data_IF_568326176696
#
_entry.id   IF_568326176696
#
_cell.length_a   1.000
_cell.length_b   1.000
_cell.length_c   1.000
_cell.angle_alpha   90.00
_cell.angle_beta   90.00
_cell.angle_gamma   90.00
#
_symmetry.space_group_name_H-M   'P 1'
#
loop_
_entity.id
_entity.type
_entity.pdbx_description
1 polymer ?
#
# COMPACT_ATOMS: atom_id res chain seq x y z
N UNK A 1 30.35 -35.33 14.78
CA UNK A 1 29.81 -35.04 13.30
C UNK A 1 28.18 -35.06 13.58
N UNK A 2 27.88 -34.09 13.79
CA UNK A 2 26.57 -33.77 13.67
C UNK A 2 25.68 -34.19 12.15
N UNK A 3 24.74 -34.65 12.90
CA UNK A 3 23.70 -35.39 11.69
C UNK A 3 23.04 -34.04 10.93
N UNK A 4 22.69 -33.14 9.69
CA UNK A 4 22.24 -32.93 9.29
C UNK A 4 20.59 -33.01 9.49
N UNK A 5 19.72 -32.08 10.03
CA UNK A 5 18.11 -32.59 10.28
C UNK A 5 17.26 -31.64 9.34
N UNK A 6 16.77 -31.98 8.58
CA UNK A 6 15.78 -31.46 7.62
C UNK A 6 14.64 -31.27 8.37
N UNK A 7 14.42 -29.40 8.65
CA UNK A 7 13.54 -29.12 9.36
C UNK A 7 11.97 -29.15 8.46
N UNK A 8 10.92 -29.62 8.55
CA UNK A 8 9.51 -29.81 7.91
C UNK A 8 8.57 -28.89 8.78
N UNK A 9 8.00 -27.64 8.14
CA UNK A 9 6.59 -27.30 8.62
C UNK A 9 5.18 -27.72 7.98
N UNK A 10 4.59 -27.96 8.21
CA UNK A 10 3.02 -28.48 7.52
C UNK A 10 2.04 -27.25 7.93
N UNK A 11 2.58 -26.14 8.91
CA UNK A 11 1.18 -25.19 8.84
C UNK A 11 1.24 -24.68 7.45
N UNK A 12 -0.34 -24.54 7.19
CA UNK A 12 -1.09 -24.10 6.24
C UNK A 12 -0.56 -22.53 5.53
N UNK A 13 -0.22 -23.03 3.88
CA UNK A 13 0.58 -21.40 3.52
C UNK A 13 -0.90 -20.93 2.92
N UNK A 14 -1.00 -19.77 3.70
CA UNK A 14 -2.45 -19.14 3.09
C UNK A 14 -2.04 -18.72 1.29
N UNK A 15 -2.77 -19.24 0.67
CA UNK A 15 -2.93 -19.07 -0.98
C UNK A 15 -3.76 -17.95 -1.05
N UNK A 16 -3.24 -16.72 -1.27
CA UNK A 16 -4.09 -16.02 -1.63
C UNK A 16 -3.03 -15.12 -3.33
N UNK A 17 -3.60 -14.43 -3.96
CA UNK A 17 -3.35 -14.10 -5.27
C UNK A 17 -3.76 -12.83 -4.97
N UNK A 18 -2.31 -11.81 -4.52
CA UNK A 18 -1.94 -10.57 -4.22
C UNK A 18 -2.05 -10.04 -5.50
N UNK A 19 -2.05 -10.26 -6.08
CA UNK A 19 -1.87 -9.40 -7.50
C UNK A 19 -3.35 -8.98 -8.04
N UNK A 20 -4.41 -9.68 -7.49
CA UNK A 20 -5.49 -9.88 -8.08
C UNK A 20 -5.84 -9.20 -6.88
N UNK A 21 -5.63 -9.32 -5.08
CA UNK A 21 -6.36 -8.54 -4.24
C UNK A 21 -5.70 -6.92 -4.46
N UNK A 22 -5.01 -6.36 -5.00
CA UNK A 22 -4.38 -5.19 -4.99
C UNK A 22 -4.70 -4.19 -5.97
N UNK A 23 -5.20 -5.11 -7.16
CA UNK A 23 -5.49 -4.49 -8.86
C UNK A 23 -7.28 -4.62 -8.29
N UNK A 24 -7.72 -5.25 -8.59
CA UNK A 24 -8.86 -5.41 -8.48
C UNK A 24 -9.87 -5.35 -7.56
N UNK A 25 -11.39 -4.23 -7.87
CA UNK A 25 -11.92 -4.07 -6.63
C UNK A 25 -13.01 -5.44 -5.90
N UNK A 26 -12.61 -4.97 -4.46
CA UNK A 26 -13.15 -6.64 -3.60
C UNK A 26 -14.64 -6.02 -3.81
N UNK A 27 -15.73 -6.90 -2.91
CA UNK A 27 -17.16 -7.15 -2.92
C UNK A 27 -17.25 -5.32 -2.15
N UNK A 28 -16.73 -5.14 -1.36
CA UNK A 28 -17.26 -3.69 -0.22
C UNK A 28 -16.41 -2.29 -1.15
N UNK A 29 -16.17 -2.32 -2.03
CA UNK A 29 -15.30 -1.45 -2.88
C UNK A 29 -16.23 -1.06 -3.88
N UNK A 30 -16.81 -1.98 -5.02
CA UNK A 30 -17.44 -1.73 -5.95
C UNK A 30 -18.71 -1.08 -5.91
N UNK A 31 -19.34 -1.03 -5.24
CA UNK A 31 -20.40 0.53 -5.12
C UNK A 31 -20.13 1.30 -4.58
N UNK A 32 -18.34 2.03 -4.00
CA UNK A 32 -18.37 3.11 -3.59
C UNK A 32 -17.54 3.78 -4.28
N UNK A 33 -16.07 2.99 -5.38
CA UNK A 33 -15.53 3.86 -6.19
C UNK A 33 -15.64 3.47 -7.74
N UNK A 34 -15.96 4.33 -8.09
CA UNK A 34 -16.06 3.87 -9.48
C UNK A 34 -14.85 3.97 -10.35
N UNK A 35 -14.59 3.04 -11.28
CA UNK A 35 -13.43 2.54 -11.96
C UNK A 35 -12.15 2.90 -12.20
N UNK A 36 -12.65 4.53 -12.52
CA UNK A 36 -11.52 5.30 -13.63
C UNK A 36 -10.80 6.01 -11.81
N UNK A 37 -11.63 5.94 -10.84
CA UNK A 37 -11.26 6.40 -9.73
C UNK A 37 -9.95 5.34 -8.87
N UNK A 38 -10.65 3.79 -9.00
CA UNK A 38 -9.83 2.80 -8.73
C UNK A 38 -8.77 2.70 -9.42
N UNK A 39 -8.19 3.24 -11.10
CA UNK A 39 -7.28 2.74 -11.88
C UNK A 39 -6.33 3.76 -11.16
N UNK A 40 -6.82 4.99 -10.43
CA UNK A 40 -6.01 6.08 -10.30
C UNK A 40 -5.28 5.70 -8.96
N UNK A 41 -6.12 5.20 -8.17
CA UNK A 41 -5.66 4.74 -6.81
C UNK A 41 -4.96 3.77 -6.77
N UNK A 42 -4.90 2.39 -7.81
CA UNK A 42 -3.84 1.57 -7.96
C UNK A 42 -2.72 2.40 -8.24
N UNK A 43 -2.57 3.40 -9.08
CA UNK A 43 -1.38 3.90 -9.56
C UNK A 43 -0.63 4.62 -8.30
N UNK A 44 -1.58 5.59 -7.79
CA UNK A 44 -0.90 6.25 -6.21
C UNK A 44 -0.49 4.89 -5.67
N UNK A 45 -1.10 3.88 -5.28
CA UNK A 45 -0.14 2.85 -4.42
C UNK A 45 0.59 2.38 -5.07
N UNK A 46 0.71 2.26 -6.23
CA UNK A 46 2.03 1.79 -6.87
C UNK A 46 3.48 2.75 -6.97
N UNK A 47 2.94 4.02 -6.68
CA UNK A 47 3.81 5.10 -5.83
C UNK A 47 4.24 5.02 -5.09
N UNK A 48 3.54 5.28 -3.35
CA UNK A 48 3.50 5.25 -2.57
C UNK A 48 3.19 4.29 -1.67
N UNK A 49 3.22 3.23 -1.95
CA UNK A 49 2.64 2.24 -1.26
C UNK A 49 3.86 1.54 -0.23
N UNK A 50 4.96 1.66 -0.97
CA UNK A 50 5.69 1.00 -0.20
C UNK A 50 5.73 1.55 1.12
N UNK A 51 6.20 3.52 1.03
CA UNK A 51 6.42 4.07 2.09
C UNK A 51 5.28 4.07 2.98
N UNK A 52 4.36 4.06 2.32
CA UNK A 52 2.91 3.76 2.91
C UNK A 52 3.11 2.80 4.08
N UNK A 53 3.44 1.27 3.32
CA UNK A 53 3.81 0.27 4.02
C UNK A 53 4.53 0.21 5.47
N UNK A 54 5.77 0.93 5.12
CA UNK A 54 7.17 1.04 5.87
C UNK A 54 6.49 1.99 7.13
N UNK A 55 5.89 2.89 7.39
CA UNK A 55 5.09 4.25 7.96
C UNK A 55 4.35 2.60 9.03
N UNK A 56 3.19 2.32 8.21
CA UNK A 56 2.50 1.24 9.07
C UNK A 56 3.29 0.27 9.94
N UNK A 57 4.04 -0.31 9.17
CA UNK A 57 5.02 -1.35 10.01
C UNK A 57 5.68 -0.61 11.61
N UNK A 58 6.06 0.57 11.03
CA UNK A 58 6.47 1.29 12.29
C UNK A 58 6.17 1.86 13.14
N UNK A 59 4.71 2.11 13.00
CA UNK A 59 3.81 2.65 13.47
C UNK A 59 3.10 1.37 14.80
N UNK A 60 2.81 0.30 13.76
CA UNK A 60 2.76 -0.80 14.58
C UNK A 60 3.29 -1.71 15.37
N UNK A 61 4.60 -1.32 15.22
CA UNK A 61 5.95 -1.75 16.57
C UNK A 61 5.21 -1.34 18.25
N UNK A 62 4.95 -0.31 18.40
CA UNK A 62 4.08 0.07 19.77
C UNK A 62 2.47 -0.50 19.37
N UNK A 63 2.00 -0.76 20.53
CA UNK A 63 0.49 -1.38 20.80
C UNK A 63 -0.12 -1.09 21.91
N UNK A 64 -1.22 -0.66 21.74
CA UNK A 64 -1.89 -0.03 23.09
C UNK A 64 -1.85 1.23 23.41
N UNK A 65 -2.74 1.92 23.54
CA UNK A 65 -3.13 3.46 24.06
C UNK A 65 -3.84 3.61 24.93
N UNK A 66 -3.64 5.21 26.02
CA UNK A 66 -4.69 5.67 27.29
C UNK A 66 -5.80 4.90 26.68
N UNK A 67 -6.20 4.90 25.62
CA UNK A 67 -8.29 5.10 25.36
C UNK A 67 -8.32 3.43 24.86
N UNK A 68 -7.54 2.72 24.93
CA UNK A 68 -7.55 1.48 24.20
C UNK A 68 -6.21 0.41 24.25
N UNK A 69 -6.19 -0.26 25.87
CA UNK A 69 -5.22 -0.81 26.46
C UNK A 69 -4.63 -2.00 25.55
N UNK A 70 -5.53 -2.68 24.62
CA UNK A 70 -4.85 -4.01 23.26
C UNK A 70 -3.84 -4.62 24.27
N UNK A 71 -4.10 -4.91 25.60
CA UNK A 71 -3.16 -6.22 26.34
C UNK A 71 -3.01 -7.33 25.48
N UNK A 72 -3.91 -7.64 24.43
CA UNK A 72 -2.73 -8.68 23.78
C UNK A 72 -2.06 -8.54 22.54
N UNK A 73 -1.83 -6.99 22.34
CA UNK A 73 -0.80 -6.69 21.47
C UNK A 73 -1.39 -6.84 20.11
N UNK A 74 -2.45 -7.04 19.79
CA UNK A 74 -3.02 -7.37 18.29
C UNK A 74 -2.82 -5.82 17.39
N UNK A 75 -3.13 -5.47 17.71
CA UNK A 75 -2.65 -3.80 17.35
C UNK A 75 -2.09 -3.26 17.41
N UNK A 76 -1.97 -2.44 16.42
CA UNK A 76 -0.60 -1.16 16.57
C UNK A 76 -0.99 0.25 17.32
N UNK A 77 -0.14 0.96 17.52
CA UNK A 77 -0.73 2.38 18.04
C UNK A 77 -1.62 2.94 17.06
N UNK A 78 -3.15 3.15 17.87
CA UNK A 78 -4.23 4.11 16.94
C UNK A 78 -3.76 5.54 16.64
N UNK A 79 -4.09 5.64 15.26
CA UNK A 79 -3.32 7.17 14.87
C UNK A 79 -4.39 7.82 13.81
N UNK A 80 -4.51 9.29 13.36
CA UNK A 80 -5.45 9.48 12.27
C UNK A 80 -4.59 9.27 11.13
N UNK A 81 -5.84 9.07 9.96
CA UNK A 81 -5.25 8.35 8.97
C UNK A 81 -4.05 9.13 8.28
N UNK A 82 -4.06 10.53 8.20
CA UNK A 82 -2.82 11.44 7.61
C UNK A 82 -1.83 11.18 8.61
N UNK A 83 -1.56 10.59 9.70
CA UNK A 83 -0.31 10.50 10.53
C UNK A 83 0.28 9.55 10.05
N UNK A 84 -0.12 8.35 9.24
CA UNK A 84 0.38 7.48 8.92
C UNK A 84 0.73 7.67 7.32
N UNK A 85 1.13 8.85 6.60
CA UNK A 85 1.44 9.25 5.66
C UNK A 85 3.05 9.89 5.35
N UNK A 86 3.45 9.37 5.58
CA UNK A 86 5.15 9.94 5.19
C UNK A 86 5.57 11.23 5.24
N UNK A 87 6.05 11.85 6.03
CA UNK A 87 6.70 13.17 4.97
C UNK A 87 7.46 13.29 4.31
N UNK A 88 7.31 14.01 3.17
CA UNK A 88 8.19 13.85 1.61
C UNK A 88 7.66 15.29 0.86
N UNK A 89 8.42 15.50 -0.17
CA UNK A 89 8.11 16.51 -0.92
C UNK A 89 6.59 15.99 -2.10
N UNK A 90 6.81 14.82 -2.27
CA UNK A 90 5.87 14.21 -3.25
C UNK A 90 4.71 13.83 -2.69
N UNK A 91 5.37 13.18 -1.29
CA UNK A 91 3.77 12.94 -0.66
C UNK A 91 2.63 13.73 0.18
N UNK A 92 3.24 15.03 0.34
CA UNK A 92 2.89 16.26 0.77
C UNK A 92 1.96 17.09 -0.44
N UNK A 93 2.18 16.22 -1.94
CA UNK A 93 1.52 16.67 -2.88
C UNK A 93 0.36 16.45 -3.59
N UNK A 94 0.50 14.68 -2.90
CA UNK A 94 0.02 13.36 -3.18
C UNK A 94 -1.12 13.04 -1.84
N UNK A 95 -1.00 13.88 -0.85
CA UNK A 95 -1.40 13.32 0.15
C UNK A 95 -2.96 13.19 0.49
N UNK A 96 -3.71 14.04 -0.32
CA UNK A 96 -5.53 13.62 -0.44
C UNK A 96 -5.84 12.57 -0.86
N UNK A 97 -4.74 12.47 -2.02
CA UNK A 97 -4.61 10.98 -3.03
C UNK A 97 -4.08 9.25 -2.04
N UNK A 98 -3.76 9.85 -1.18
CA UNK A 98 -3.03 8.86 -0.62
C UNK A 98 -3.94 8.46 0.69
N UNK A 99 -4.39 9.71 1.34
CA UNK A 99 -5.57 9.60 2.24
C UNK A 99 -6.54 8.36 1.38
N UNK A 100 -7.20 8.75 0.46
CA UNK A 100 -7.87 8.20 -0.66
C UNK A 100 -7.39 6.39 -0.54
N UNK A 101 -6.36 6.35 -0.76
CA UNK A 101 -5.53 5.33 -0.45
C UNK A 101 -5.37 4.48 0.23
N UNK A 102 -5.24 4.65 1.74
CA UNK A 102 -5.28 4.34 3.17
C UNK A 102 -6.81 4.03 3.53
N UNK A 103 -7.51 4.84 3.16
CA UNK A 103 -9.00 4.92 3.28
C UNK A 103 -9.97 3.73 2.65
N UNK A 104 -9.59 3.53 1.22
CA UNK A 104 -10.39 2.69 0.08
C UNK A 104 -9.91 1.35 -0.22
N UNK A 105 -8.19 1.44 0.10
CA UNK A 105 -6.99 0.16 0.00
C UNK A 105 -7.03 -0.64 1.33
N UNK A 106 -6.35 0.25 1.80
CA UNK A 106 -5.96 -0.25 3.27
C UNK A 106 -6.66 -0.48 4.12
N UNK A 107 -7.94 0.20 4.33
CA UNK A 107 -9.24 -0.17 5.25
C UNK A 107 -10.00 -1.13 4.92
N UNK A 108 -10.76 -0.40 3.99
CA UNK A 108 -11.97 -1.38 3.53
C UNK A 108 -11.52 -2.63 2.36
N UNK A 109 -10.58 -2.83 1.57
CA UNK A 109 -10.59 -3.66 0.66
C UNK A 109 -9.03 -4.47 1.22
N UNK A 110 -8.46 -4.17 2.03
CA UNK A 110 -7.32 -5.14 2.47
C UNK A 110 -7.44 -5.44 3.95
N UNK A 111 -7.96 -4.81 4.73
CA UNK A 111 -8.54 -4.64 6.43
C UNK A 111 -6.94 -4.61 6.84
N UNK A 112 -6.18 -3.93 6.23
CA UNK A 112 -5.01 -3.52 7.14
C UNK A 112 -5.28 -2.94 8.61
N UNK A 113 -5.70 -1.90 8.10
CA UNK A 113 -6.09 -1.06 9.08
C UNK A 113 -7.67 -1.03 9.65
N UNK A 114 -8.37 -0.57 10.85
CA UNK A 114 -9.33 -0.60 11.15
C UNK A 114 -9.59 0.58 12.18
N UNK A 115 -10.99 1.26 11.78
CA UNK A 115 -11.07 2.74 12.33
C UNK A 115 -11.29 2.19 14.03
N UNK A 116 -10.90 2.98 15.37
CA UNK A 116 -11.79 2.94 16.53
C UNK A 116 -13.54 3.60 16.68
N UNK A 117 -13.76 4.65 15.24
CA UNK A 117 -14.78 4.75 15.48
C UNK A 117 -15.68 4.69 13.85
N UNK A 118 -16.99 4.45 13.81
CA UNK A 118 -17.41 4.68 12.32
C UNK A 118 -17.15 6.01 11.81
N UNK A 119 -16.68 6.13 10.61
CA UNK A 119 -15.95 7.15 10.09
C UNK A 119 -17.36 7.50 9.56
N UNK A 120 -17.76 9.52 9.70
CA UNK A 120 -18.65 10.00 9.45
C UNK A 120 -18.94 10.58 8.24
N UNK A 121 -20.07 9.73 7.56
CA UNK A 121 -20.20 9.84 5.72
C UNK A 121 -21.12 11.71 6.05
N UNK A 122 -20.62 12.62 5.22
CA UNK A 122 -21.44 13.94 5.11
C UNK A 122 -21.95 13.92 3.44
N UNK A 123 -22.75 13.24 3.33
CA UNK A 123 -24.02 13.15 2.06
C UNK A 123 -23.88 14.25 1.57
N UNK A 124 -24.49 15.82 2.36
CA UNK A 124 -24.33 16.32 1.25
C UNK A 124 -23.07 17.25 0.39
N UNK A 125 -22.24 17.02 1.16
CA UNK A 125 -20.61 17.33 0.95
C UNK A 125 -20.07 16.23 -0.42
N UNK A 126 -20.94 14.99 -0.26
CA UNK A 126 -20.29 14.12 -0.63
C UNK A 126 -18.43 13.65 -0.27
N UNK A 127 -18.66 13.83 1.09
CA UNK A 127 -17.27 13.94 1.45
C UNK A 127 -17.26 13.09 2.84
N UNK A 128 -16.23 11.89 3.42
CA UNK A 128 -16.43 11.09 4.68
C UNK A 128 -15.05 11.60 5.03
N UNK A 129 -15.28 12.26 6.72
CA UNK A 129 -14.64 12.84 7.21
C UNK A 129 -14.10 12.19 8.56
N UNK A 130 -12.87 12.08 8.58
CA UNK A 130 -12.25 10.89 8.82
C UNK A 130 -10.96 11.38 9.87
N UNK A 131 -11.62 12.79 10.01
CA UNK A 131 -10.30 13.56 10.92
C UNK A 131 -10.76 13.20 12.47
N UNK A 132 -11.77 13.16 12.71
CA UNK A 132 -11.52 12.76 14.36
C UNK A 132 -11.78 11.34 14.62
N UNK A 133 -11.34 10.76 13.60
CA UNK A 133 -11.40 8.99 13.59
C UNK A 133 -9.77 8.65 13.22
N UNK A 134 -9.42 7.85 14.53
CA UNK A 134 -7.97 7.32 14.44
C UNK A 134 -8.39 5.58 13.76
N UNK A 135 -7.42 5.25 13.52
CA UNK A 135 -7.41 4.08 13.00
C UNK A 135 -5.76 3.29 13.50
N UNK A 136 -6.00 2.22 13.65
CA UNK A 136 -5.24 0.94 14.01
C UNK A 136 -4.38 -0.63 13.06
N UNK A 137 -3.39 -0.78 13.20
CA UNK A 137 -3.05 -1.41 11.94
C UNK A 137 -3.16 -3.15 12.67
N UNK A 138 -3.65 -3.84 11.75
CA UNK A 138 -4.08 -5.09 12.56
C UNK A 138 -2.90 -6.23 12.22
N UNK A 139 -1.81 -6.82 13.20
CA UNK A 139 -0.55 -6.85 14.09
C UNK A 139 -0.69 -8.38 12.91
N UNK A 140 -1.39 -9.04 12.94
CA UNK A 140 -1.80 -10.45 12.13
C UNK A 140 -1.98 -10.32 10.75
N UNK A 141 -1.95 -9.19 10.05
CA UNK A 141 -1.53 -9.00 8.76
C UNK A 141 -0.67 -8.75 8.47
N UNK A 142 0.63 -8.46 9.15
CA UNK A 142 1.66 -7.92 9.13
C UNK A 142 2.89 -9.12 8.06
N UNK A 143 2.43 -10.31 7.91
CA UNK A 143 3.24 -10.96 7.27
C UNK A 143 2.91 -10.81 5.83
N UNK A 144 1.62 -10.24 5.26
CA UNK A 144 1.27 -10.26 4.36
C UNK A 144 2.22 -8.62 3.57
N UNK A 145 2.24 -7.95 4.75
CA UNK A 145 3.29 -6.39 4.14
C UNK A 145 4.39 -6.88 2.73
N UNK A 146 5.08 -7.83 3.21
CA UNK A 146 6.35 -8.02 2.37
C UNK A 146 5.57 -8.82 0.80
N UNK A 147 4.31 -9.20 1.04
CA UNK A 147 3.70 -9.80 -0.62
C UNK A 147 3.05 -8.45 -1.54
N UNK A 148 2.94 -7.34 -0.35
CA UNK A 148 2.03 -6.35 -1.25
C UNK A 148 3.39 -5.98 -1.80
N UNK A 149 4.66 -5.47 -0.78
CA UNK A 149 6.02 -4.56 -1.57
C UNK A 149 6.65 -5.42 -2.46
N UNK A 150 6.37 -7.13 -2.15
CA UNK A 150 6.82 -7.68 -3.62
C UNK A 150 5.94 -7.35 -4.95
N UNK A 151 4.60 -7.18 -5.03
CA UNK A 151 3.77 -6.66 -5.57
C UNK A 151 3.74 -5.41 -6.50
N UNK A 152 4.02 -4.37 -5.45
CA UNK A 152 4.80 -3.21 -6.28
C UNK A 152 6.15 -3.20 -6.44
N UNK A 153 6.85 -3.83 -6.54
CA UNK A 153 8.40 -3.27 -7.01
C UNK A 153 7.99 -4.85 -8.45
N UNK A 154 7.39 -5.73 -8.50
CA UNK A 154 7.14 -6.31 -9.49
C UNK A 154 6.50 -5.75 -10.81
N UNK A 155 5.63 -4.58 -10.59
CA UNK A 155 4.61 -3.76 -11.06
C UNK A 155 5.39 -2.90 -11.91
N UNK A 156 6.19 -1.95 -10.99
CA UNK A 156 6.97 -1.02 -11.57
C UNK A 156 8.09 -1.73 -12.17
N UNK A 157 9.10 -2.44 -12.03
CA UNK A 157 10.18 -3.44 -13.21
C UNK A 157 8.85 -3.50 -14.48
N UNK A 158 7.88 -4.56 -14.42
CA UNK A 158 6.76 -4.80 -15.87
C UNK A 158 7.08 -3.47 -16.46
N UNK A 159 6.56 -2.22 -15.57
CA UNK A 159 6.32 -0.81 -16.21
C UNK A 159 7.14 -0.79 -16.75
N UNK A 160 8.53 -0.55 -16.40
CA UNK A 160 9.75 0.16 -16.56
C UNK A 160 10.13 -1.04 -17.85
N UNK A 161 9.85 -1.85 -18.23
CA UNK A 161 10.27 -3.00 -19.10
C UNK A 161 9.45 -2.71 -20.18
N UNK A 162 7.96 -2.50 -19.84
CA UNK A 162 7.02 -1.95 -20.99
C UNK A 162 6.99 -0.72 -21.72
N UNK A 163 8.03 0.34 -21.34
CA UNK A 163 7.65 1.55 -21.46
C UNK A 163 9.11 1.44 -22.23
N UNK A 164 9.99 0.57 -21.61
CA UNK A 164 11.48 0.42 -22.92
C UNK A 164 11.37 -0.25 -23.62
N UNK A 165 10.49 -1.32 -23.86
CA UNK A 165 9.78 -2.17 -25.26
C UNK A 165 9.28 -1.34 -26.35
N UNK A 166 8.22 -0.28 -25.80
CA UNK A 166 7.64 1.01 -26.51
C UNK A 166 8.74 1.89 -27.09
N UNK A 167 9.83 2.39 -26.05
CA UNK A 167 10.58 3.19 -26.84
C UNK A 167 11.54 3.00 -28.15
N UNK A 168 12.00 1.65 -27.70
CA UNK A 168 12.48 0.93 -28.85
C UNK A 168 12.09 0.72 -30.18
N UNK A 169 10.83 0.04 -30.02
CA UNK A 169 9.74 -0.18 -31.25
C UNK A 169 9.51 1.38 -31.96
N UNK A 170 9.17 2.69 -30.96
CA UNK A 170 9.46 3.99 -31.78
C UNK A 170 10.57 4.30 -32.10
N UNK A 171 11.91 4.24 -31.71
CA UNK A 171 13.10 4.61 -31.93
C UNK A 171 13.69 4.16 -32.49
N UNK A 172 13.35 2.68 -32.63
CA UNK A 172 14.80 1.41 -33.38
C UNK A 172 15.78 1.31 -32.65
N UNK A 173 16.04 2.51 -31.32
CA UNK A 173 17.80 2.26 -31.60
C UNK A 173 17.40 1.57 -29.48
N UNK A 174 18.63 0.75 -29.13
CA UNK A 174 18.95 0.25 -28.35
C UNK A 174 19.42 1.61 -27.07
N UNK A 175 20.17 2.52 -27.69
CA UNK A 175 20.75 3.74 -26.64
C UNK A 175 19.69 4.47 -26.06
N UNK A 176 18.84 5.08 -27.06
CA UNK A 176 17.37 5.75 -26.64
C UNK A 176 16.79 4.93 -25.50
N UNK A 177 16.24 3.64 -25.77
CA UNK A 177 15.45 2.81 -24.65
C UNK A 177 16.43 2.59 -23.54
N UNK A 178 18.00 2.62 -23.57
CA UNK A 178 18.89 2.10 -22.84
C UNK A 178 18.39 3.73 -21.38
N UNK A 179 18.90 4.71 -22.16
CA UNK A 179 18.81 6.16 -21.29
C UNK A 179 17.41 6.34 -20.98
N UNK A 180 16.48 5.90 -21.94
CA UNK A 180 14.86 6.06 -21.36
C UNK A 180 14.23 5.38 -19.48
N UNK A 181 15.19 4.45 -19.88
CA UNK A 181 15.22 3.12 -18.78
C UNK A 181 15.84 3.68 -17.33
N UNK A 182 17.19 4.46 -17.41
CA UNK A 182 17.81 4.75 -16.66
C UNK A 182 17.09 6.31 -16.06
N UNK A 183 16.68 6.97 -16.78
CA UNK A 183 16.07 8.19 -16.26
C UNK A 183 14.57 7.75 -15.43
N UNK A 184 13.84 6.76 -15.94
CA UNK A 184 12.68 6.52 -15.15
C UNK A 184 13.35 6.05 -13.94
N UNK A 185 14.22 5.05 -13.93
CA UNK A 185 14.69 4.72 -12.67
C UNK A 185 14.93 6.02 -11.89
N UNK A 186 15.69 6.52 -12.05
CA UNK A 186 16.12 7.63 -11.25
C UNK A 186 15.02 8.35 -10.90
N UNK A 187 13.95 8.96 -11.84
CA UNK A 187 13.23 9.36 -11.33
C UNK A 187 12.55 8.71 -10.18
N UNK A 188 11.72 7.69 -10.57
CA UNK A 188 11.38 6.89 -9.38
C UNK A 188 12.08 6.81 -7.80
N UNK A 189 13.29 6.62 -7.99
CA UNK A 189 14.23 6.79 -6.78
C UNK A 189 14.20 8.05 -6.08
N UNK A 190 13.87 9.67 -7.27
CA UNK A 190 14.06 10.99 -6.72
C UNK A 190 12.93 10.98 -6.17
N UNK A 191 11.86 10.11 -6.34
CA UNK A 191 10.47 10.67 -5.91
C UNK A 191 10.47 9.87 -4.28
N UNK A 192 11.47 9.04 -3.89
CA UNK A 192 11.17 8.42 -2.78
C UNK A 192 12.37 9.07 -1.73
N UNK A 193 12.77 9.77 -2.06
CA UNK A 193 13.69 10.64 -1.33
C UNK A 193 13.20 12.15 -0.81
#
# INVERSE_FOLDING_TARGET
MGKYLKVIDTSSIVKQNYFKLVFFRGRQVKGKVPLFKWIWLCFVEVLFGEEILESLVTTSSLSGSPEDEDVEGKHGYPQQLNLHIPVGLFTSFFRGQILQVLYYKYYLQYLFIEPLADPLINEAVGAIDVSRVRFRLRKSLLYLVIAFRRVYVLIALLTNFSLNVLVYFVTESFEVAFISALLLEVARRLIKL
#
